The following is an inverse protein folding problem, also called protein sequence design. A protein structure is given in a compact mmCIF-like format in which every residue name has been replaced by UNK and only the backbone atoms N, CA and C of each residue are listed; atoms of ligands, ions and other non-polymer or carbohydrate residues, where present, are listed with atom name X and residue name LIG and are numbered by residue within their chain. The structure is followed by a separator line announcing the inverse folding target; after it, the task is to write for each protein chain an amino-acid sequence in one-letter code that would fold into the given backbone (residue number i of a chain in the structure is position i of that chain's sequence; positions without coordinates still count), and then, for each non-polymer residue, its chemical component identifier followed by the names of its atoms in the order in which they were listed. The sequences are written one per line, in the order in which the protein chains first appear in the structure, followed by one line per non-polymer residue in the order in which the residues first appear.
data_IF_013111331341
#
_entry.id   IF_013111331341
#
_cell.length_a   1.000
_cell.length_b   1.000
_cell.length_c   1.000
_cell.angle_alpha   90.00
_cell.angle_beta   90.00
_cell.angle_gamma   90.00
#
_symmetry.space_group_name_H-M   'P 1'
#
loop_
_entity.id
_entity.type
_entity.pdbx_description
1 polymer ?
#
# COMPACT_ATOMS: atom_id res chain seq x y z
N UNK A 1 -8.79 -13.31 14.88
CA UNK A 1 -7.68 -13.11 14.21
C UNK A 1 -7.22 -14.96 14.25
N UNK A 2 -6.37 -15.39 12.86
CA UNK A 2 -6.02 -16.46 13.21
C UNK A 2 -4.71 -16.50 13.32
N UNK A 3 -3.79 -17.40 13.75
CA UNK A 3 -2.19 -17.53 14.00
C UNK A 3 -2.14 -18.81 12.90
N UNK A 4 -0.91 -18.51 12.15
CA UNK A 4 -0.63 -19.47 11.24
C UNK A 4 1.26 -19.84 11.77
N UNK A 5 1.71 -20.90 11.90
CA UNK A 5 3.27 -20.37 11.53
C UNK A 5 3.51 -20.40 10.43
N UNK A 6 4.83 -20.03 10.29
CA UNK A 6 5.72 -19.45 8.46
C UNK A 6 7.01 -19.91 8.59
N UNK A 7 7.08 -20.48 8.06
CA UNK A 7 8.44 -21.43 8.16
C UNK A 7 8.74 -21.58 9.67
N UNK A 8 10.13 -21.66 10.03
CA UNK A 8 10.51 -21.94 11.68
C UNK A 8 10.43 -21.18 12.45
N UNK A 9 11.05 -19.70 12.69
CA UNK A 9 10.89 -18.82 12.97
C UNK A 9 9.56 -17.54 12.70
N UNK A 10 8.91 -17.79 11.73
CA UNK A 10 7.58 -16.74 11.35
C UNK A 10 6.12 -17.27 11.86
N UNK A 11 5.46 -16.25 12.34
CA UNK A 11 4.06 -16.23 12.40
C UNK A 11 3.13 -15.78 11.39
N UNK A 12 2.68 -16.20 10.75
CA UNK A 12 1.09 -15.64 9.89
C UNK A 12 -0.27 -14.81 10.56
N UNK A 13 -0.09 -14.09 10.95
CA UNK A 13 -1.66 -13.11 11.75
C UNK A 13 -2.41 -13.21 10.56
N UNK A 14 -3.54 -13.56 10.58
CA UNK A 14 -5.11 -13.10 9.64
C UNK A 14 -5.79 -12.69 10.21
N UNK A 15 -6.26 -11.28 10.04
CA UNK A 15 -6.46 -10.32 10.67
C UNK A 15 -7.40 -9.29 9.89
N UNK A 16 -8.50 -8.68 10.16
CA UNK A 16 -9.82 -7.56 9.99
C UNK A 16 -9.01 -6.51 9.43
N UNK A 17 -8.22 -5.44 10.62
CA UNK A 17 -7.44 -5.08 9.81
C UNK A 17 -5.96 -4.87 10.57
N UNK A 18 -5.40 -5.11 9.38
CA UNK A 18 -3.96 -5.25 9.40
C UNK A 18 -3.14 -4.10 9.63
N UNK A 19 -3.31 -2.76 9.58
CA UNK A 19 -2.74 -1.50 9.50
C UNK A 19 -2.93 -1.11 10.88
N UNK A 20 -3.99 -1.68 11.89
CA UNK A 20 -3.56 -1.65 13.43
C UNK A 20 -3.23 -2.64 14.01
N UNK A 21 -3.15 -3.95 13.37
CA UNK A 21 -2.06 -4.77 14.16
C UNK A 21 -0.80 -4.43 13.63
N UNK A 22 -0.38 -4.02 12.68
CA UNK A 22 1.33 -3.58 12.41
C UNK A 22 1.34 -2.05 12.97
N UNK A 23 0.65 -1.38 14.10
CA UNK A 23 1.07 -0.37 14.71
C UNK A 23 1.12 -0.76 15.93
N UNK A 24 0.59 -1.52 16.26
CA UNK A 24 0.19 -2.62 17.75
C UNK A 24 1.99 -3.46 17.77
N UNK A 25 1.85 -4.23 17.16
CA UNK A 25 3.07 -5.20 16.97
C UNK A 25 4.49 -4.24 16.93
N UNK A 26 4.22 -3.45 15.91
CA UNK A 26 5.31 -2.23 15.55
C UNK A 26 5.54 -1.68 16.99
N UNK A 27 5.11 -1.06 17.82
CA UNK A 27 4.73 -0.13 19.16
C UNK A 27 5.05 -1.15 20.20
N UNK A 28 4.72 -2.85 20.03
CA UNK A 28 5.82 -3.25 20.63
C UNK A 28 7.00 -3.85 21.32
N UNK A 29 7.39 -3.92 19.54
CA UNK A 29 8.95 -3.95 19.50
C UNK A 29 9.85 -3.22 19.55
N UNK A 30 8.99 -1.93 19.72
CA UNK A 30 9.43 0.13 20.04
C UNK A 30 9.78 -0.22 21.61
N UNK A 31 9.48 -0.99 22.18
CA UNK A 31 9.21 -1.14 23.55
C UNK A 31 9.77 -2.41 24.48
N UNK A 32 10.32 -3.58 23.49
CA UNK A 32 10.86 -3.91 23.25
C UNK A 32 9.64 -5.63 24.02
N UNK A 33 8.75 -5.03 24.06
CA UNK A 33 7.91 -6.72 24.42
C UNK A 33 7.58 -7.79 23.29
N UNK A 34 8.25 -7.18 22.01
CA UNK A 34 8.12 -8.11 20.79
C UNK A 34 9.70 -8.17 20.32
N UNK A 35 10.03 -9.05 20.42
CA UNK A 35 11.61 -9.10 19.35
C UNK A 35 10.99 -10.31 18.59
N UNK A 36 11.61 -9.16 17.30
CA UNK A 36 11.07 -10.23 16.38
C UNK A 36 12.23 -9.37 15.00
N UNK A 37 12.35 -9.46 13.62
CA UNK A 37 13.41 -9.17 12.37
C UNK A 37 12.73 -8.31 12.21
N UNK A 38 11.42 -9.01 11.10
CA UNK A 38 10.47 -8.30 10.75
C UNK A 38 9.02 -8.47 10.71
N UNK A 39 7.98 -7.00 10.40
CA UNK A 39 6.75 -7.08 10.64
C UNK A 39 6.30 -6.62 8.92
N UNK A 40 5.70 -7.48 8.86
CA UNK A 40 5.20 -6.84 6.77
C UNK A 40 3.25 -7.21 7.05
N UNK A 41 2.96 -5.90 7.16
CA UNK A 41 1.77 -5.79 7.08
C UNK A 41 1.25 -6.15 5.41
N UNK A 42 -0.07 -7.36 5.35
CA UNK A 42 -0.50 -7.40 3.91
C UNK A 42 -2.09 -6.78 3.71
N UNK A 43 -2.76 -7.29 2.82
CA UNK A 43 -4.05 -6.97 2.77
C UNK A 43 -5.14 -7.39 3.72
N UNK A 44 -4.45 -8.42 4.33
CA UNK A 44 -5.92 -9.31 5.29
C UNK A 44 -4.58 -10.13 6.14
N UNK A 45 -3.27 -9.82 6.35
CA UNK A 45 -2.49 -10.07 7.19
C UNK A 45 -1.30 -9.41 7.52
N UNK A 46 -0.67 -9.75 8.94
CA UNK A 46 0.36 -9.35 8.85
C UNK A 46 1.47 -10.46 9.36
N UNK A 47 2.26 -10.45 8.95
CA UNK A 47 3.58 -11.36 8.67
C UNK A 47 4.70 -11.01 9.92
N UNK A 48 4.66 -11.65 10.60
CA UNK A 48 6.14 -11.31 11.47
C UNK A 48 7.36 -12.51 11.51
N UNK A 49 8.57 -12.33 11.11
CA UNK A 49 9.84 -13.24 10.96
C UNK A 49 10.90 -12.89 12.19
N UNK A 50 11.23 -14.14 12.38
CA UNK A 50 12.91 -13.71 13.40
C UNK A 50 12.05 -13.59 14.94
N UNK A 51 11.11 -14.41 15.20
CA UNK A 51 9.99 -14.03 15.86
C UNK A 51 10.93 -14.81 17.42
N UNK A 52 11.45 -14.16 18.52
CA UNK A 52 11.92 -14.67 19.62
C UNK A 52 10.91 -14.87 20.72
N UNK A 53 11.07 -16.30 21.54
CA UNK A 53 10.23 -16.84 22.22
C UNK A 53 8.88 -17.41 21.75
N UNK A 54 8.00 -17.05 22.87
CA UNK A 54 6.39 -17.66 22.28
C UNK A 54 5.38 -16.59 22.78
N UNK A 55 5.11 -15.55 21.81
CA UNK A 55 4.17 -14.43 22.45
C UNK A 55 3.12 -15.04 22.23
N UNK A 56 2.00 -15.04 23.78
CA UNK A 56 0.55 -15.46 23.92
C UNK A 56 -0.40 -14.32 22.48
N UNK A 57 -0.67 -14.64 21.13
CA UNK A 57 -1.15 -14.13 20.48
C UNK A 57 -2.62 -13.50 21.08
N UNK A 58 -3.13 -14.32 21.30
CA UNK A 58 -4.63 -13.83 22.01
C UNK A 58 -4.76 -12.54 23.13
N UNK A 59 -3.58 -12.47 23.53
CA UNK A 59 -3.48 -11.21 24.81
C UNK A 59 -2.84 -9.93 23.86
N UNK A 60 -2.68 -10.10 22.53
CA UNK A 60 -3.02 -8.58 22.09
C UNK A 60 -4.08 -8.42 21.17
N UNK A 61 -3.88 -6.67 20.93
CA UNK A 61 -5.20 -6.13 20.39
C UNK A 61 -4.26 -4.96 19.64
N UNK A 62 -5.44 -4.76 18.38
CA UNK A 62 -5.19 -4.13 17.00
C UNK A 62 -4.80 -2.45 17.83
N UNK A 63 -4.54 -1.74 17.89
CA UNK A 63 -4.40 -0.25 17.84
C UNK A 63 -5.54 0.37 17.93
N UNK A 64 -6.64 1.16 18.65
CA UNK A 64 -6.83 2.15 18.46
C UNK A 64 -6.91 3.52 17.48
N UNK A 65 -7.57 3.99 16.89
CA UNK A 65 -7.42 4.90 16.02
C UNK A 65 -6.36 5.48 15.19
N UNK A 66 -6.18 6.09 14.38
CA UNK A 66 -5.18 6.39 13.20
C UNK A 66 -4.38 6.74 13.59
N UNK A 67 -2.92 6.75 12.97
CA UNK A 67 -1.63 7.35 13.84
C UNK A 67 -1.47 8.46 14.19
N UNK A 68 -1.39 8.95 15.13
CA UNK A 68 -1.58 10.62 15.72
C UNK A 68 -0.57 11.86 14.62
N UNK A 69 0.53 10.83 14.11
CA UNK A 69 1.43 11.94 13.08
C UNK A 69 1.75 11.09 11.50
N UNK A 70 0.14 10.83 11.07
CA UNK A 70 0.41 10.28 9.40
C UNK A 70 0.93 11.24 8.66
N UNK A 71 2.06 10.89 8.08
CA UNK A 71 2.87 11.93 7.17
C UNK A 71 2.08 12.10 5.93
N UNK A 72 2.20 12.89 5.38
CA UNK A 72 1.08 13.62 4.45
C UNK A 72 2.02 13.52 3.47
N UNK A 73 1.79 13.39 1.89
CA UNK A 73 1.96 13.12 0.95
C UNK A 73 1.09 13.72 -0.52
N UNK A 74 1.56 14.89 -1.06
CA UNK A 74 0.89 15.27 -2.66
C UNK A 74 2.01 14.50 -3.38
N UNK A 75 0.94 14.10 -4.39
CA UNK A 75 1.69 13.55 -5.87
C UNK A 75 0.99 14.32 -6.76
N UNK A 76 1.72 15.21 -7.76
CA UNK A 76 1.51 15.74 -8.75
C UNK A 76 1.54 14.70 -9.78
N UNK A 77 0.45 14.59 -10.76
CA UNK A 77 0.01 13.75 -11.87
C UNK A 77 -0.12 14.43 -13.00
N UNK A 78 0.84 13.85 -14.30
CA UNK A 78 -0.46 14.02 -15.44
C UNK A 78 -0.85 12.99 -15.97
N UNK A 79 -2.16 13.47 -16.00
CA UNK A 79 -3.33 12.40 -16.60
C UNK A 79 -3.41 12.06 -17.96
N UNK A 80 -2.69 11.47 -18.17
CA UNK A 80 -2.06 10.87 -20.00
C UNK A 80 -2.36 9.34 -20.04
N UNK A 81 -2.23 8.29 -18.90
CA UNK A 81 -1.94 6.89 -19.09
C UNK A 81 -2.74 6.73 -20.04
N UNK A 82 -2.62 5.24 -20.76
CA UNK A 82 -2.96 4.55 -21.76
C UNK A 82 -4.49 4.16 -21.45
N UNK A 83 -4.54 3.89 -20.51
CA UNK A 83 -5.92 3.56 -19.92
C UNK A 83 -7.23 4.21 -19.18
N UNK A 84 -6.77 5.73 -19.45
CA UNK A 84 -7.38 7.12 -19.01
C UNK A 84 -8.85 6.83 -19.18
N UNK A 85 -9.01 7.01 -20.47
CA UNK A 85 -10.06 7.04 -21.23
C UNK A 85 -10.93 5.55 -21.09
N UNK A 86 -10.67 4.39 -20.94
CA UNK A 86 -10.89 3.59 -20.54
C UNK A 86 -12.07 3.44 -18.59
N UNK A 87 -10.92 3.92 -18.46
CA UNK A 87 -11.71 4.15 -17.00
C UNK A 87 -12.74 5.32 -16.69
N UNK A 88 -12.26 6.31 -18.04
CA UNK A 88 -13.55 7.57 -17.49
C UNK A 88 -14.43 6.95 -18.44
N UNK A 89 -14.67 6.46 -19.23
CA UNK A 89 -15.79 5.55 -19.58
C UNK A 89 -16.54 4.39 -18.37
N UNK A 90 -15.82 3.92 -18.45
CA UNK A 90 -16.24 2.72 -17.34
C UNK A 90 -17.05 3.44 -15.70
N UNK A 91 -16.05 4.34 -15.28
CA UNK A 91 -16.71 5.43 -14.00
C UNK A 91 -17.45 6.15 -14.70
N UNK A 92 -18.18 6.74 -15.96
CA UNK A 92 -18.93 8.03 -16.43
C UNK A 92 -18.36 9.34 -15.18
N UNK A 93 -17.31 9.60 -15.25
CA UNK A 93 -16.44 10.42 -14.61
C UNK A 93 -14.97 10.77 -14.93
N UNK A 94 -14.98 11.90 -15.01
CA UNK A 94 -12.89 12.29 -15.00
C UNK A 94 -12.07 11.43 -13.87
N UNK A 95 -11.63 10.28 -14.47
CA UNK A 95 -10.48 9.93 -13.33
C UNK A 95 -9.71 10.56 -12.46
N UNK A 96 -9.43 11.47 -13.02
CA UNK A 96 -8.78 12.59 -12.17
C UNK A 96 -9.30 13.36 -10.94
N UNK A 97 -10.68 13.37 -11.50
CA UNK A 97 -11.28 14.73 -10.72
C UNK A 97 -11.64 13.45 -8.97
N UNK A 98 -11.97 12.36 -9.52
CA UNK A 98 -12.21 11.22 -8.81
C UNK A 98 -11.07 11.07 -7.64
N UNK A 99 -10.19 10.99 -8.61
CA UNK A 99 -8.29 10.44 -7.88
C UNK A 99 -8.33 11.63 -6.68
N UNK A 100 -8.28 13.04 -7.43
CA UNK A 100 -8.24 14.10 -6.57
C UNK A 100 -8.75 14.68 -5.62
N UNK A 101 -10.46 13.55 -5.16
CA UNK A 101 -11.15 14.38 -4.54
C UNK A 101 -11.25 13.00 -3.50
N UNK A 102 -10.52 11.85 -3.92
CA UNK A 102 -10.17 10.83 -3.14
C UNK A 102 -9.16 11.48 -2.08
N UNK A 103 -9.47 11.02 -0.83
CA UNK A 103 -8.01 10.58 0.33
C UNK A 103 -7.20 9.04 0.13
N UNK A 104 -6.56 8.97 -0.03
CA UNK A 104 -6.01 7.44 0.07
C UNK A 104 -4.93 7.83 1.48
N UNK A 105 -5.02 6.38 1.56
CA UNK A 105 -3.83 5.93 2.63
C UNK A 105 -2.96 4.62 2.12
N UNK A 106 -2.01 4.71 2.86
CA UNK A 106 -0.97 3.26 2.34
C UNK A 106 -1.05 2.32 2.98
N UNK A 107 -1.82 1.32 2.31
CA UNK A 107 -2.56 0.35 3.71
C UNK A 107 -1.02 -0.91 4.17
N UNK A 108 -0.46 -0.92 3.30
CA UNK A 108 0.79 -1.86 2.98
C UNK A 108 2.19 -1.42 1.85
N UNK A 109 2.75 -2.18 2.04
CA UNK A 109 3.82 -2.12 0.64
C UNK A 109 4.60 -3.11 0.04
N UNK A 110 5.10 -3.74 -0.61
CA UNK A 110 5.37 -4.80 -1.52
C UNK A 110 5.53 -5.28 -3.10
N UNK A 111 5.37 -6.07 -3.86
CA UNK A 111 5.95 -6.46 -5.01
C UNK A 111 7.51 -5.67 -5.82
N UNK A 112 7.17 -4.34 -5.71
CA UNK A 112 8.60 -3.73 -5.54
C UNK A 112 9.53 -2.46 -4.45
N UNK A 113 10.42 -2.59 -4.07
CA UNK A 113 10.48 -1.49 -3.42
C UNK A 113 10.07 0.18 -3.43
N UNK A 114 9.59 0.65 -2.74
CA UNK A 114 8.74 1.49 -3.31
C UNK A 114 7.61 1.80 -3.57
N UNK A 115 7.09 0.85 -3.83
CA UNK A 115 5.69 0.52 -4.04
C UNK A 115 4.80 0.04 -3.18
N UNK A 116 3.57 1.38 -3.10
CA UNK A 116 2.52 1.05 -1.83
C UNK A 116 1.44 0.66 -2.11
N UNK A 117 0.27 0.24 -2.18
CA UNK A 117 -0.69 -0.29 -2.04
C UNK A 117 -1.83 0.49 -1.35
N UNK A 118 -2.48 1.81 -2.05
CA UNK A 118 -3.37 2.59 -1.19
C UNK A 118 -4.66 2.28 -1.66
N UNK A 119 -5.21 2.07 -0.65
CA UNK A 119 -6.31 2.20 -0.09
C UNK A 119 -7.50 3.68 0.24
N UNK A 120 -8.75 3.25 -0.23
CA UNK A 120 -9.30 4.88 -0.17
C UNK A 120 -10.06 5.00 -1.17
N UNK A 121 -10.09 4.12 -2.38
CA UNK A 121 -11.09 3.96 -3.91
C UNK A 121 -12.55 3.78 -3.49
N UNK A 122 -13.40 4.25 -3.45
CA UNK A 122 -15.01 3.39 -3.12
C UNK A 122 -15.12 2.22 -4.07
N UNK A 123 -15.97 1.61 -3.75
CA UNK A 123 -16.10 0.21 -4.15
C UNK A 123 -16.76 0.38 -5.42
N UNK A 124 -17.41 0.92 -5.83
CA UNK A 124 -18.71 1.58 -6.85
C UNK A 124 -16.89 2.41 -7.98
N UNK A 125 -16.07 2.07 -7.75
CA UNK A 125 -14.67 2.61 -8.54
C UNK A 125 -14.29 1.72 -8.32
N UNK A 126 -13.92 0.36 -8.30
CA UNK A 126 -13.02 -0.63 -8.16
C UNK A 126 -13.07 -1.40 -9.84
N UNK A 127 -12.08 -1.28 -10.31
CA UNK A 127 -11.98 -1.91 -11.65
C UNK A 127 -10.78 -3.49 -11.88
N UNK A 128 -11.13 -4.43 -12.53
CA UNK A 128 -10.60 -5.53 -12.50
C UNK A 128 -9.16 -5.20 -13.34
N UNK A 129 -8.17 -6.00 -13.43
CA UNK A 129 -7.01 -5.96 -13.37
C UNK A 129 -7.00 -6.15 -14.84
N UNK A 130 -6.12 -5.72 -16.55
CA UNK A 130 -6.02 -6.37 -17.95
C UNK A 130 -6.30 -7.68 -17.84
N UNK A 131 -6.80 -8.21 -18.33
CA UNK A 131 -7.19 -9.61 -19.20
C UNK A 131 -5.67 -10.37 -19.06
N UNK A 132 -4.75 -9.13 -20.39
CA UNK A 132 -3.57 -9.56 -20.37
C UNK A 132 -2.52 -8.57 -20.03
N UNK A 133 -1.32 -8.59 -18.60
CA UNK A 133 -0.78 -7.70 -18.44
C UNK A 133 0.12 -7.79 -19.53
N UNK A 134 0.84 -6.04 -19.33
CA UNK A 134 1.54 -5.75 -20.11
C UNK A 134 2.76 -6.06 -19.67
N UNK A 135 4.08 -6.32 -20.62
CA UNK A 135 5.21 -6.43 -20.21
C UNK A 135 6.33 -5.16 -19.75
N UNK A 136 5.76 -4.38 -20.08
CA UNK A 136 6.18 -3.33 -19.23
C UNK A 136 5.46 -2.19 -18.88
N UNK A 137 5.46 -1.42 -17.93
CA UNK A 137 4.87 -0.16 -17.60
C UNK A 137 6.15 0.14 -16.50
N UNK A 138 6.22 1.91 -17.44
CA UNK A 138 6.95 2.93 -16.61
C UNK A 138 6.90 2.89 -15.40
N UNK A 139 8.01 3.47 -14.89
CA UNK A 139 8.38 3.98 -13.77
C UNK A 139 7.25 5.47 -13.87
N UNK A 140 7.03 5.64 -12.35
CA UNK A 140 5.84 6.83 -12.25
C UNK A 140 4.72 6.26 -12.66
N UNK A 141 4.19 5.00 -13.18
CA UNK A 141 2.81 5.56 -13.89
C UNK A 141 1.91 5.23 -12.54
N UNK A 142 0.70 5.60 -12.75
CA UNK A 142 -0.32 6.07 -11.64
C UNK A 142 -1.05 4.81 -12.14
N UNK A 143 -1.42 4.09 -11.43
CA UNK A 143 -2.63 2.93 -11.50
C UNK A 143 -3.12 2.32 -10.45
N UNK A 144 -4.50 1.50 -11.14
CA UNK A 144 -5.43 1.17 -10.48
C UNK A 144 -5.97 -0.06 -10.81
N UNK A 145 -6.63 -1.12 -10.16
CA UNK A 145 -6.18 -2.90 -9.37
C UNK A 145 -7.44 -2.71 -8.42
N UNK A 146 -8.59 -3.53 -8.57
CA UNK A 146 -9.65 -3.55 -7.42
C UNK A 146 -9.94 -2.98 -5.85
N UNK A 147 -9.51 -3.03 -5.29
CA UNK A 147 -9.89 -1.39 -4.28
C UNK A 147 -8.73 -0.61 -3.75
N UNK A 148 -7.66 -1.32 -4.62
CA UNK A 148 -6.35 -0.49 -4.39
C UNK A 148 -6.01 0.46 -5.87
N UNK A 149 -5.20 1.73 -5.52
CA UNK A 149 -4.14 2.79 -6.39
C UNK A 149 -2.63 2.25 -5.94
N UNK A 150 -2.10 3.08 -7.06
CA UNK A 150 -0.72 2.32 -6.56
C UNK A 150 0.51 3.07 -7.76
N UNK A 151 1.78 3.64 -7.51
CA UNK A 151 2.48 4.12 -8.43
C UNK A 151 3.99 3.52 -8.42
N UNK A 152 3.98 2.84 -9.78
CA UNK A 152 5.18 1.91 -10.32
C UNK A 152 6.55 2.43 -9.92
N UNK A 153 7.14 2.38 -8.55
CA UNK A 153 8.95 3.36 -8.63
C UNK A 153 9.58 2.75 -9.78
N UNK A 154 9.34 1.92 -10.32
CA UNK A 154 10.20 1.41 -11.72
C UNK A 154 9.78 0.79 -12.60
N UNK A 155 10.16 0.22 -14.15
CA UNK A 155 9.59 0.05 -14.88
C UNK A 155 9.80 -1.68 -14.57
N UNK A 156 8.63 -2.09 -14.98
CA UNK A 156 8.31 -3.28 -14.61
C UNK A 156 7.03 -4.18 -15.12
N UNK A 157 6.80 -5.51 -15.53
CA UNK A 157 5.60 -5.91 -15.89
C UNK A 157 4.25 -5.50 -14.74
N UNK A 158 3.20 -5.57 -15.78
CA UNK A 158 2.11 -5.30 -14.84
C UNK A 158 0.44 -5.00 -15.29
N UNK A 159 -0.33 -5.54 -14.87
CA UNK A 159 -1.46 -5.42 -15.06
C UNK A 159 -2.29 -4.60 -14.90
N UNK A 160 -2.10 -3.30 -13.78
CA UNK A 160 -3.37 -2.52 -13.42
C UNK A 160 -3.39 -1.42 -14.55
N UNK A 161 -4.60 -0.76 -14.28
CA UNK A 161 -5.07 0.28 -15.32
C UNK A 161 -4.29 1.55 -15.18
N UNK A 162 -3.83 1.86 -16.34
CA UNK A 162 -2.95 3.21 -15.56
C UNK A 162 -3.86 4.30 -16.38
N UNK A 163 -3.41 5.46 -15.71
CA UNK A 163 -4.72 6.97 -15.60
C UNK A 163 -3.52 7.72 -15.65
N UNK A 164 -2.23 7.94 -15.29
CA UNK A 164 -1.24 8.89 -15.17
C UNK A 164 -0.10 8.65 -14.98
N UNK A 165 0.40 9.63 -14.89
CA UNK A 165 1.87 8.98 -14.29
C UNK A 165 2.41 10.39 -13.54
N UNK A 166 3.78 10.48 -12.60
CA UNK A 166 3.88 11.37 -11.82
C UNK A 166 5.82 10.98 -11.76
N UNK A 167 6.59 12.29 -11.59
CA UNK A 167 8.01 12.55 -11.69
C UNK A 167 8.37 12.05 -10.80
N UNK A 168 8.13 11.38 -9.24
CA UNK A 168 8.13 11.46 -7.94
C UNK A 168 9.28 10.31 -8.16
N UNK A 169 10.27 9.93 -7.74
CA UNK A 169 11.34 9.38 -7.25
C UNK A 169 11.04 8.36 -5.44
N UNK A 170 9.72 7.35 -5.99
CA UNK A 170 9.61 7.10 -4.72
C UNK A 170 10.26 6.10 -3.98
N UNK A 171 11.45 5.56 -4.30
CA UNK A 171 12.49 5.19 -3.98
C UNK A 171 13.73 5.55 -4.00
N UNK A 172 14.98 6.09 -2.63
CA UNK A 172 15.94 6.72 -3.17
C UNK A 172 16.50 6.07 -2.40
N UNK A 173 17.68 5.25 -2.19
CA UNK A 173 18.51 4.44 -1.06
C UNK A 173 19.35 5.03 0.26
N UNK A 174 19.52 6.16 -0.19
CA UNK A 174 19.99 7.38 0.45
C UNK A 174 19.57 8.14 1.31
N UNK A 175 17.96 8.04 1.04
CA UNK A 175 16.93 8.89 1.60
C UNK A 175 16.53 8.49 2.83
N UNK A 176 16.06 8.96 3.96
CA UNK A 176 15.43 8.36 5.41
C UNK A 176 13.78 9.10 5.14
N UNK A 177 12.75 7.90 5.09
CA UNK A 177 12.85 6.65 4.90
C UNK A 177 12.93 6.50 3.39
N UNK A 178 14.16 5.60 2.94
CA UNK A 178 14.27 5.43 1.32
C UNK A 178 12.76 5.19 0.58
N UNK A 179 11.95 5.19 1.02
CA UNK A 179 10.56 4.92 0.34
C UNK A 179 9.63 5.75 0.86
N UNK A 180 9.35 6.94 -0.45
CA UNK A 180 8.22 8.00 -0.03
C UNK A 180 6.50 7.21 0.86
N UNK A 181 6.00 6.15 0.08
CA UNK A 181 4.92 5.07 0.55
C UNK A 181 5.50 4.43 1.07
N UNK A 182 5.19 4.81 2.65
CA UNK A 182 5.07 3.70 3.93
C UNK A 182 3.93 3.53 4.56
N UNK A 183 3.44 2.65 5.08
CA UNK A 183 2.36 2.23 5.71
C UNK A 183 2.00 3.00 6.57
N UNK A 184 0.49 3.64 6.18
CA UNK A 184 -0.26 4.93 7.15
C UNK A 184 -0.27 5.97 7.02
N UNK A 185 0.66 6.74 5.39
CA UNK A 185 1.08 7.68 4.93
C UNK A 185 0.15 8.25 4.34
N UNK A 186 -0.63 9.38 4.16
CA UNK A 186 -1.61 9.86 4.16
C UNK A 186 -1.40 10.28 2.34
N UNK A 187 -2.26 10.23 1.29
CA UNK A 187 -1.13 9.99 -0.22
C UNK A 187 -2.49 11.15 -0.88
N UNK A 188 -2.33 12.46 -1.52
CA UNK A 188 -3.80 13.09 -2.52
C UNK A 188 -2.71 13.54 -3.48
N UNK A 189 -3.57 12.60 -5.07
CA UNK A 189 -3.02 13.47 -6.37
C UNK A 189 -3.71 14.73 -6.19
N UNK A 190 -2.76 14.89 -6.90
CA UNK A 190 -2.64 16.99 -7.23
C UNK A 190 -2.61 16.48 -9.15
N UNK A 191 -2.98 17.91 -9.46
CA UNK A 191 -2.63 18.08 -11.20
C UNK A 191 -0.81 18.63 -10.62
N UNK A 192 -0.07 17.73 -12.51
CA UNK A 192 1.28 18.28 -12.05
C UNK A 192 1.92 19.68 -13.35
#
# INVERSE_FOLDING_TARGET
MLVRPYGWDGVLLEVDDPAAWFRALWAARERGELVCEEIVPAARTVLLRGVQGRPCWQDWTPAAGEAATARRLDVPVHWDGPDYAAVAAAWRAEPADVLKGTGFTVAFCGFAPGFGYLTGLPEQRWLPRLASPRTRVPAGSVALAGPYAGIYPRSSPGGWQLVGRTGLDLFVLDRDPPALLTPGTLVRFTDA
#
